data_IF_825525255055
#
_entry.id   IF_825525255055
#
_cell.length_a   1.000
_cell.length_b   1.000
_cell.length_c   1.000
_cell.angle_alpha   90.00
_cell.angle_beta   90.00
_cell.angle_gamma   90.00
#
_symmetry.space_group_name_H-M   'P 1'
#
loop_
_entity.id
_entity.type
_entity.pdbx_description
1 polymer ?
#
# COMPACT_ATOMS: atom_id res chain seq x y z
N UNK A 1 -13.46 3.72 10.92
CA UNK A 1 -13.12 2.55 10.03
C UNK A 1 -13.19 3.49 8.56
N UNK A 2 -13.94 3.66 8.11
CA UNK A 2 -14.14 4.19 6.14
C UNK A 2 -13.15 5.90 6.12
N UNK A 3 -13.45 6.38 7.04
CA UNK A 3 -12.18 7.32 7.18
C UNK A 3 -10.71 7.15 6.63
N UNK A 4 -10.28 5.95 7.62
CA UNK A 4 -9.03 5.84 7.86
C UNK A 4 -8.58 5.19 6.21
N UNK A 5 -9.56 4.09 5.78
CA UNK A 5 -9.79 3.53 4.36
C UNK A 5 -9.61 4.40 3.40
N UNK A 6 -10.33 5.44 3.17
CA UNK A 6 -10.04 6.47 1.98
C UNK A 6 -8.97 7.48 2.19
N UNK A 7 -8.59 7.58 3.45
CA UNK A 7 -7.39 8.33 3.72
C UNK A 7 -6.37 8.34 3.30
N UNK A 8 -6.11 6.74 3.34
CA UNK A 8 -4.55 6.14 2.69
C UNK A 8 -4.63 5.78 1.17
N UNK A 9 -5.61 5.52 0.43
CA UNK A 9 -6.12 5.80 -0.65
C UNK A 9 -5.74 6.48 -1.78
N UNK A 10 -6.31 7.90 -0.59
CA UNK A 10 -6.08 9.42 -0.99
C UNK A 10 -5.09 9.81 -1.14
N UNK A 11 -4.53 9.49 0.13
CA UNK A 11 -2.78 9.76 0.14
C UNK A 11 -2.31 9.33 -0.70
N UNK A 12 -2.24 8.58 -1.43
CA UNK A 12 -1.37 7.64 -2.77
C UNK A 12 -1.66 8.05 -3.85
N UNK A 13 -3.24 8.14 -4.11
CA UNK A 13 -3.59 9.19 -5.25
C UNK A 13 -3.23 10.20 -5.48
N UNK A 14 -3.76 10.98 -3.93
CA UNK A 14 -2.61 12.53 -4.14
C UNK A 14 -1.63 12.63 -4.29
N UNK A 15 -0.69 11.85 -3.56
CA UNK A 15 0.95 12.44 -4.06
C UNK A 15 1.66 11.93 -4.92
N UNK A 16 1.11 10.49 -5.49
CA UNK A 16 2.03 9.76 -6.37
C UNK A 16 1.15 9.93 -7.88
N UNK A 17 -0.26 10.06 -8.10
CA UNK A 17 -1.44 9.72 -8.97
C UNK A 17 -0.63 8.61 -9.67
N UNK A 18 -0.56 7.66 -8.94
CA UNK A 18 -0.74 6.21 -9.59
C UNK A 18 -1.77 5.55 -9.50
N UNK A 19 -1.95 4.63 -10.22
CA UNK A 19 -3.21 3.68 -9.86
C UNK A 19 -3.38 3.26 -8.53
N UNK A 20 -4.35 3.14 -7.72
CA UNK A 20 -4.10 2.26 -6.43
C UNK A 20 -5.83 1.62 -6.43
N UNK A 21 -4.97 0.85 -6.45
CA UNK A 21 -5.90 -0.94 -6.39
C UNK A 21 -6.33 -1.10 -5.07
N UNK A 22 -7.86 -2.11 -4.90
CA UNK A 22 -7.82 -2.06 -3.27
C UNK A 22 -7.45 -4.03 -3.65
N UNK A 23 -6.67 -4.52 -2.62
CA UNK A 23 -6.97 -6.21 -2.97
C UNK A 23 -5.96 -6.86 -4.08
N UNK A 24 -6.33 -7.00 -5.22
CA UNK A 24 -5.64 -7.31 -6.43
C UNK A 24 -5.84 -6.63 -7.73
N UNK A 25 -4.68 -6.48 -8.15
CA UNK A 25 -4.64 -6.14 -9.77
C UNK A 25 -5.64 -6.86 -10.64
N UNK A 26 -6.82 -6.77 -11.18
CA UNK A 26 -7.29 -7.10 -11.97
C UNK A 26 -6.86 -7.37 -13.36
N UNK A 27 -6.74 -8.45 -14.27
CA UNK A 27 -6.65 -8.46 -15.82
C UNK A 27 -6.90 -7.12 -16.29
N UNK A 28 -8.11 -6.91 -16.49
CA UNK A 28 -8.14 -5.36 -17.32
C UNK A 28 -7.65 -4.07 -16.66
N UNK A 29 -6.88 -3.95 -15.33
CA UNK A 29 -6.24 -3.13 -14.75
C UNK A 29 -4.50 -2.98 -14.99
N UNK A 30 -4.50 -4.34 -14.64
CA UNK A 30 -3.00 -4.70 -15.47
C UNK A 30 -2.90 -4.06 -17.33
N UNK A 31 -3.98 -4.67 -18.29
CA UNK A 31 -3.90 -4.53 -19.27
C UNK A 31 -3.22 -3.10 -19.92
N UNK A 32 -3.37 -2.09 -18.60
CA UNK A 32 -3.32 -0.61 -19.05
C UNK A 32 -1.64 0.13 -18.33
N UNK A 33 -1.24 -1.24 -17.25
CA UNK A 33 0.20 -0.93 -16.98
C UNK A 33 0.91 -1.45 -17.76
N UNK A 34 0.63 -2.58 -18.52
CA UNK A 34 1.38 -2.59 -19.54
C UNK A 34 2.41 -2.44 -20.79
N UNK A 35 1.49 -0.80 -20.94
CA UNK A 35 2.19 -0.17 -22.13
C UNK A 35 3.42 0.66 -21.62
N UNK A 36 3.04 1.58 -19.99
CA UNK A 36 4.12 2.22 -19.51
C UNK A 36 4.84 1.89 -18.23
N UNK A 37 4.92 0.46 -18.37
CA UNK A 37 5.40 -0.28 -17.22
C UNK A 37 4.70 -0.25 -15.69
N UNK A 38 5.14 -1.36 -15.01
CA UNK A 38 3.91 -1.61 -13.89
C UNK A 38 4.50 -0.69 -12.64
N UNK A 39 3.54 0.88 -12.33
CA UNK A 39 3.62 1.40 -11.50
C UNK A 39 2.65 1.97 -10.95
N UNK A 40 2.59 1.22 -9.88
CA UNK A 40 1.28 1.04 -9.39
C UNK A 40 1.16 0.82 -7.70
N UNK A 41 0.39 0.95 -7.64
CA UNK A 41 -0.12 0.71 -5.42
C UNK A 41 -1.21 -0.33 -5.35
N UNK A 42 -1.12 -1.51 -4.56
CA UNK A 42 -2.09 -2.31 -4.28
C UNK A 42 -2.44 -2.22 -2.29
N UNK A 43 -3.79 -1.81 -2.30
CA UNK A 43 -3.89 -1.70 -1.10
C UNK A 43 -4.66 -2.92 -0.75
N UNK A 44 -4.12 -3.65 0.40
CA UNK A 44 -4.26 -4.84 1.41
C UNK A 44 -4.86 -4.82 2.67
N UNK A 45 -5.70 -5.20 3.07
CA UNK A 45 -6.49 -5.23 4.54
C UNK A 45 -6.13 -5.99 5.37
N UNK A 46 -5.06 -6.98 5.88
CA UNK A 46 -4.64 -7.65 6.71
C UNK A 46 -4.88 -8.53 8.27
N UNK A 47 -4.89 -8.89 9.05
CA UNK A 47 -5.18 -9.39 9.83
C UNK A 47 -5.77 -8.24 11.12
N UNK A 48 -7.03 -8.43 12.12
CA UNK A 48 -7.37 -7.93 12.72
C UNK A 48 -6.54 -8.58 14.12
N UNK A 49 -5.87 -7.84 15.06
CA UNK A 49 -4.89 -8.16 16.36
C UNK A 49 -5.68 -7.41 17.80
N UNK A 50 -5.41 -7.58 18.84
CA UNK A 50 -5.74 -7.05 19.78
C UNK A 50 -4.52 -6.23 19.99
N UNK A 51 -4.95 -4.74 20.48
CA UNK A 51 -4.37 -3.86 20.78
C UNK A 51 -3.78 -4.06 22.40
N UNK A 52 -3.10 -2.76 22.66
CA UNK A 52 -2.59 -2.66 24.34
C UNK A 52 -3.77 -2.07 24.70
N UNK A 53 -4.77 -1.55 24.24
CA UNK A 53 -5.61 -1.29 24.83
C UNK A 53 -7.17 -1.95 24.83
N UNK A 54 -8.15 -2.10 25.62
CA UNK A 54 -9.28 -2.76 25.66
C UNK A 54 -10.05 -2.37 24.52
N UNK A 55 -10.14 -1.37 24.85
CA UNK A 55 -10.80 -0.42 23.75
C UNK A 55 -10.73 0.23 21.78
N UNK A 56 -9.77 -0.95 21.67
CA UNK A 56 -9.11 -0.74 20.46
C UNK A 56 -8.73 -1.85 19.99
N UNK A 57 -8.39 -2.35 18.43
CA UNK A 57 -7.89 -3.21 17.89
C UNK A 57 -7.36 -2.53 16.88
N UNK A 58 -6.35 -3.23 16.49
CA UNK A 58 -5.39 -3.02 15.90
C UNK A 58 -5.22 -3.67 14.09
N UNK A 59 -4.86 -3.18 12.97
CA UNK A 59 -5.43 -4.06 11.97
C UNK A 59 -3.98 -3.85 10.90
N UNK A 60 -3.50 -4.73 10.86
CA UNK A 60 -2.20 -5.15 9.46
C UNK A 60 -2.79 -4.28 7.99
N UNK A 61 -2.21 -3.39 7.67
CA UNK A 61 -2.13 -2.87 6.05
C UNK A 61 -1.16 -2.83 5.46
N UNK A 62 -1.20 -3.29 4.41
CA UNK A 62 -0.03 -3.55 3.48
C UNK A 62 -0.29 -2.92 2.09
N UNK A 63 0.65 -2.38 2.41
CA UNK A 63 0.91 -1.27 0.55
C UNK A 63 1.61 -1.93 0.02
N UNK A 64 1.55 -2.45 -1.57
CA UNK A 64 2.72 -2.92 -2.25
C UNK A 64 2.67 -2.10 -3.27
N UNK A 65 3.56 -1.04 -3.49
CA UNK A 65 4.23 -0.61 -4.71
C UNK A 65 5.10 -1.08 -5.83
N UNK A 66 4.64 -1.46 -6.82
CA UNK A 66 5.18 -1.79 -8.31
C UNK A 66 5.45 -0.73 -8.77
N UNK A 67 7.01 -1.19 -9.07
CA UNK A 67 7.82 0.03 -9.73
C UNK A 67 8.25 -0.80 -10.56
N UNK A 68 8.40 -0.14 -12.09
CA UNK A 68 8.91 -0.52 -13.43
C UNK A 68 10.28 0.59 -13.79
N UNK A 69 11.22 0.51 -14.15
CA UNK A 69 12.02 1.56 -14.52
C UNK A 69 11.99 3.11 -13.77
N UNK A 70 11.80 2.92 -12.55
CA UNK A 70 12.02 4.05 -11.67
C UNK A 70 13.29 3.92 -11.29
N UNK A 71 14.34 5.29 -10.93
CA UNK A 71 16.33 5.60 -10.77
C UNK A 71 15.69 6.49 -9.42
N UNK A 72 14.47 6.46 -8.59
CA UNK A 72 14.70 7.29 -7.27
C UNK A 72 14.00 6.09 -6.40
N UNK A 73 14.06 5.36 -6.66
CA UNK A 73 13.15 4.23 -5.49
C UNK A 73 13.57 4.31 -4.03
N UNK A 74 14.35 4.78 -3.21
CA UNK A 74 14.56 5.08 -2.59
C UNK A 74 13.91 6.37 -1.70
N UNK A 75 14.11 7.36 -2.62
CA UNK A 75 13.29 8.76 -2.04
C UNK A 75 11.49 7.97 -2.39
N UNK A 76 11.42 7.64 -3.16
CA UNK A 76 9.24 6.96 -3.01
C UNK A 76 9.77 6.34 -2.23
N UNK A 77 9.91 5.38 -1.71
CA UNK A 77 9.81 4.85 -0.27
C UNK A 77 9.97 5.25 0.80
N UNK A 78 10.78 6.45 0.84
CA UNK A 78 10.24 7.44 2.33
C UNK A 78 9.49 8.49 2.06
N UNK A 79 8.81 8.98 0.90
CA UNK A 79 8.02 9.61 0.77
C UNK A 79 6.31 8.94 0.45
N UNK A 80 6.29 7.60 0.55
CA UNK A 80 5.00 6.82 0.15
C UNK A 80 5.17 6.46 2.12
N UNK A 81 5.88 6.17 2.83
CA UNK A 81 6.17 6.02 4.54
C UNK A 81 5.71 7.29 4.99
N UNK A 82 5.78 8.76 4.69
CA UNK A 82 5.53 9.64 4.71
C UNK A 82 4.11 10.14 4.57
N UNK A 83 4.04 9.88 3.53
CA UNK A 83 2.39 10.35 3.24
C UNK A 83 1.03 9.57 4.32
N UNK A 84 1.02 8.01 3.83
CA UNK A 84 0.68 7.32 4.46
C UNK A 84 0.89 7.44 5.74
N UNK A 85 1.77 7.83 6.36
CA UNK A 85 1.77 8.13 7.92
C UNK A 85 1.06 9.18 8.89
N UNK A 86 0.85 10.02 7.47
CA UNK A 86 0.03 11.36 7.32
C UNK A 86 -1.40 10.92 8.25
N UNK A 87 -1.47 9.51 7.57
CA UNK A 87 -3.50 9.20 8.35
C UNK A 87 -3.53 8.75 9.75
N UNK A 88 -4.71 9.34 10.32
CA UNK A 88 -4.88 9.64 11.77
C UNK A 88 -4.89 8.24 12.26
N UNK A 89 -4.07 7.70 13.00
CA UNK A 89 -4.09 6.22 13.55
C UNK A 89 -3.41 4.87 13.06
N UNK A 90 -3.04 5.92 12.02
CA UNK A 90 -1.87 4.68 11.11
C UNK A 90 -0.76 5.08 11.73
N UNK A 91 0.45 3.96 11.01
CA UNK A 91 1.90 3.66 11.62
C UNK A 91 2.30 2.43 11.55
N UNK A 92 3.91 3.15 10.65
CA UNK A 92 4.04 2.47 9.51
C UNK A 92 5.13 1.28 10.86
N UNK A 93 4.81 0.26 10.13
CA UNK A 93 5.71 -1.05 11.40
C UNK A 93 6.61 -1.53 10.02
N UNK A 94 7.14 -1.66 8.83
CA UNK A 94 8.27 -2.11 8.14
C UNK A 94 7.80 -2.32 7.09
N UNK A 95 9.27 -2.25 5.94
CA UNK A 95 8.98 -2.20 4.69
C UNK A 95 10.16 -3.15 3.92
N UNK A 96 9.74 -4.18 2.74
CA UNK A 96 10.69 -5.44 2.59
C UNK A 96 10.66 -4.75 1.15
N UNK A 97 11.46 -5.36 0.01
CA UNK A 97 11.47 -5.30 -1.16
C UNK A 97 11.71 -6.50 -1.77
N UNK A 98 11.42 -6.63 -3.17
CA UNK A 98 11.49 -8.22 -3.63
C UNK A 98 11.39 -8.15 -5.22
N UNK A 99 11.56 -9.00 -5.83
CA UNK A 99 11.14 -8.81 -7.09
C UNK A 99 10.25 -9.32 -7.91
N UNK A 100 9.23 -9.28 -8.92
CA UNK A 100 8.31 -10.19 -9.60
C UNK A 100 8.43 -10.32 -10.57
N UNK A 101 8.51 -11.64 -11.43
CA UNK A 101 8.88 -11.77 -12.76
C UNK A 101 7.76 -11.89 -13.52
N UNK A 102 7.35 -10.85 -14.43
CA UNK A 102 6.31 -10.62 -15.39
C UNK A 102 6.42 -12.49 -15.76
N UNK A 103 4.70 -12.47 -16.06
CA UNK A 103 4.80 -13.73 -16.36
C UNK A 103 5.02 -14.06 -17.89
N UNK A 104 5.74 -15.53 -18.47
CA UNK A 104 6.18 -15.62 -19.48
C UNK A 104 7.04 -14.48 -20.68
N UNK A 105 7.91 -13.58 -19.51
CA UNK A 105 9.15 -12.99 -20.15
C UNK A 105 9.76 -12.73 -19.21
N UNK A 106 11.48 -12.39 -19.38
CA UNK A 106 12.62 -11.72 -18.97
C UNK A 106 12.40 -10.75 -18.14
N UNK A 107 11.30 -9.95 -18.06
CA UNK A 107 11.31 -8.63 -17.33
C UNK A 107 10.90 -9.19 -15.70
N UNK A 108 11.42 -8.24 -14.95
CA UNK A 108 11.38 -8.12 -13.66
C UNK A 108 10.66 -6.86 -12.82
N UNK A 109 9.63 -6.54 -12.16
CA UNK A 109 9.54 -5.25 -11.85
C UNK A 109 9.83 -5.56 -10.13
N UNK A 110 10.24 -4.20 -9.83
CA UNK A 110 11.14 -3.87 -8.21
C UNK A 110 9.54 -4.31 -7.87
N UNK A 111 8.98 -4.51 -6.22
CA UNK A 111 7.99 -4.30 -5.92
C UNK A 111 8.10 -3.99 -4.52
N UNK A 112 8.09 -2.81 -3.70
CA UNK A 112 8.12 -2.88 -2.16
C UNK A 112 6.69 -3.02 -1.41
N UNK A 113 6.53 -3.78 -0.19
CA UNK A 113 5.97 -4.05 0.56
C UNK A 113 5.60 -3.41 1.83
N UNK A 114 4.99 -2.63 2.16
CA UNK A 114 5.29 -1.55 3.01
C UNK A 114 4.22 -2.18 4.29
N UNK A 115 4.41 -2.32 5.24
CA UNK A 115 3.16 -3.31 6.32
C UNK A 115 3.36 -1.50 7.18
N UNK A 116 1.94 -1.15 7.28
CA UNK A 116 0.97 0.08 8.26
C UNK A 116 0.77 -1.09 9.50
N UNK A 117 0.26 -0.05 10.30
CA UNK A 117 -0.62 -0.89 12.03
C UNK A 117 -1.73 0.52 11.50
N UNK A 118 -3.09 0.06 11.48
CA UNK A 118 -4.34 1.24 11.84
C UNK A 118 -4.26 1.03 12.97
N UNK A 119 -5.07 1.62 14.11
CA UNK A 119 -5.69 1.28 15.15
C UNK A 119 -7.12 1.85 15.01
N UNK A 120 -8.43 1.03 15.37
CA UNK A 120 -9.53 1.16 15.10
C UNK A 120 -10.45 1.13 17.17
N UNK A 121 -10.80 2.32 16.87
CA UNK A 121 -11.48 2.75 18.46
C UNK A 121 -12.70 1.69 18.38
N UNK A 122 -12.84 0.13 19.02
CA UNK A 122 -14.06 -0.18 19.13
C UNK A 122 -14.82 0.70 19.99
N UNK A 123 -15.92 1.46 19.70
CA UNK A 123 -16.72 2.04 20.07
C UNK A 123 -17.89 0.87 20.43
N UNK A 124 -18.04 0.69 21.36
CA UNK A 124 -19.49 0.38 21.82
C UNK A 124 -20.79 1.52 21.13
N UNK A 125 -21.38 1.70 20.56
CA UNK A 125 -22.53 2.43 20.19
C UNK A 125 -22.72 3.47 21.39
#
# INVERSE_FOLDING_TARGET
MKEQRSGIKKALEDGFKLLVVEDELAEDEESQLTEEGYNCFILEYGEFRPSSNERTISQSIYVSYLSENQSNLDEQVVDIISWVSKVKMVSFVVSKSDRLQVKDTDRFIDRVVFTFRRVIPIECI
#
